data_IF_164089026637
#
_entry.id   IF_164089026637
#
_cell.length_a   1.000
_cell.length_b   1.000
_cell.length_c   1.000
_cell.angle_alpha   90.00
_cell.angle_beta   90.00
_cell.angle_gamma   90.00
#
_symmetry.space_group_name_H-M   'P 1'
#
loop_
_entity.id
_entity.type
_entity.pdbx_description
1 polymer ?
2 non-polymer ?
3 non-polymer ?
4 non-polymer ?
5 non-polymer ?
6 non-polymer ?
7 water ?
#
# COMPACT_ATOMS: atom_id res chain seq x y z
N UNK A 1 1.95 8.13 6.01
CA UNK A 1 2.40 7.37 4.79
C UNK A 1 2.56 5.86 5.03
N UNK A 2 1.74 5.31 5.94
CA UNK A 2 1.66 3.87 6.22
C UNK A 2 1.30 3.10 4.95
N UNK A 3 1.99 1.98 4.76
CA UNK A 3 1.91 1.19 3.54
C UNK A 3 1.50 -0.24 3.86
N UNK A 4 0.64 -0.78 3.00
CA UNK A 4 0.26 -2.17 3.05
C UNK A 4 0.22 -2.66 1.63
N UNK A 5 0.87 -3.79 1.38
CA UNK A 5 0.64 -4.56 0.17
C UNK A 5 0.06 -5.86 0.61
N UNK A 6 -0.99 -6.32 -0.05
CA UNK A 6 -1.55 -7.64 0.24
C UNK A 6 -1.63 -8.41 -1.08
N UNK A 7 -0.91 -9.52 -1.13
CA UNK A 7 -0.71 -10.26 -2.36
C UNK A 7 -1.14 -11.70 -2.16
N UNK A 8 -2.18 -12.09 -2.91
CA UNK A 8 -2.57 -13.48 -3.10
C UNK A 8 -1.51 -14.16 -3.95
N UNK A 9 -1.08 -15.35 -3.51
CA UNK A 9 -0.21 -16.20 -4.30
C UNK A 9 -0.64 -17.63 -4.17
N UNK A 10 -0.40 -18.41 -5.23
CA UNK A 10 -0.84 -19.78 -5.28
C UNK A 10 0.29 -20.68 -4.78
N UNK A 11 -0.04 -21.58 -3.86
CA UNK A 11 0.90 -22.57 -3.33
C UNK A 11 1.34 -23.49 -4.45
N UNK A 12 2.66 -23.67 -4.59
CA UNK A 12 3.21 -24.44 -5.64
C UNK A 12 4.43 -25.19 -5.11
N UNK A 13 4.75 -26.27 -5.82
CA UNK A 13 5.90 -27.11 -5.58
C UNK A 13 6.91 -26.83 -6.65
N UNK A 14 8.20 -26.86 -6.28
CA UNK A 14 9.31 -26.63 -7.20
C UNK A 14 10.30 -27.78 -7.34
N UNK A 15 11.54 -27.44 -7.63
CA UNK A 15 12.55 -28.46 -7.90
C UNK A 15 13.27 -29.08 -6.67
N UNK A 16 12.73 -28.92 -5.49
CA UNK A 16 13.36 -29.48 -4.29
C UNK A 16 14.55 -28.69 -3.74
N UNK A 17 14.86 -27.53 -4.30
CA UNK A 17 16.14 -26.85 -3.93
C UNK A 17 16.16 -25.99 -2.63
N UNK A 18 15.00 -25.64 -2.08
CA UNK A 18 14.95 -24.74 -0.92
C UNK A 18 15.70 -25.28 0.26
N UNK A 19 15.54 -26.56 0.49
CA UNK A 19 15.85 -27.18 1.76
C UNK A 19 17.37 -27.30 2.04
N UNK A 20 18.15 -27.59 1.03
CA UNK A 20 19.58 -27.65 1.23
C UNK A 20 20.12 -26.29 1.73
N UNK A 21 19.53 -25.18 1.28
CA UNK A 21 20.04 -23.87 1.69
C UNK A 21 19.55 -23.47 3.05
N UNK A 22 18.35 -23.86 3.41
CA UNK A 22 17.87 -23.50 4.74
C UNK A 22 18.36 -24.45 5.83
N UNK A 23 18.98 -25.54 5.42
CA UNK A 23 19.57 -26.48 6.35
C UNK A 23 21.01 -26.08 6.67
N UNK A 24 21.72 -25.46 5.72
CA UNK A 24 23.11 -24.95 5.90
C UNK A 24 23.27 -24.11 7.15
N UNK A 25 24.05 -24.59 8.12
CA UNK A 25 23.94 -23.93 9.48
C UNK A 25 24.05 -22.38 9.57
N UNK A 26 25.01 -21.76 8.84
CA UNK A 26 25.08 -20.28 8.79
C UNK A 26 23.82 -19.60 8.36
N UNK A 27 23.11 -20.17 7.39
CA UNK A 27 21.76 -19.71 7.05
C UNK A 27 20.77 -19.93 8.19
N UNK A 28 20.76 -21.12 8.77
CA UNK A 28 19.92 -21.37 9.97
C UNK A 28 20.08 -20.17 10.93
N UNK A 29 21.33 -19.89 11.32
CA UNK A 29 21.70 -18.81 12.26
C UNK A 29 21.37 -17.37 11.85
N UNK A 30 21.78 -16.97 10.65
CA UNK A 30 21.47 -15.62 10.18
C UNK A 30 19.95 -15.34 10.23
N UNK A 31 19.11 -16.30 9.85
CA UNK A 31 17.63 -16.10 9.92
C UNK A 31 17.07 -16.08 11.35
N UNK A 32 17.68 -16.84 12.24
CA UNK A 32 17.39 -16.79 13.69
C UNK A 32 17.63 -15.37 14.17
N UNK A 33 18.78 -14.84 13.77
CA UNK A 33 19.24 -13.51 14.18
C UNK A 33 18.38 -12.41 13.55
N UNK A 34 18.20 -12.50 12.23
CA UNK A 34 17.52 -11.49 11.45
C UNK A 34 16.01 -11.47 11.69
N UNK A 35 15.43 -12.59 12.11
CA UNK A 35 13.96 -12.73 12.20
C UNK A 35 13.46 -13.18 13.56
N UNK A 36 14.34 -13.73 14.39
CA UNK A 36 13.91 -14.23 15.69
C UNK A 36 13.11 -15.51 15.58
N UNK A 37 13.47 -16.35 14.62
CA UNK A 37 13.02 -17.74 14.55
C UNK A 37 13.93 -18.52 13.62
N UNK A 38 14.02 -19.82 13.89
CA UNK A 38 14.71 -20.75 13.02
C UNK A 38 13.70 -21.19 11.95
N UNK A 39 13.94 -20.84 10.68
CA UNK A 39 12.93 -21.31 9.72
C UNK A 39 12.86 -22.85 9.68
N UNK A 40 11.66 -23.42 9.57
CA UNK A 40 11.56 -24.80 9.11
C UNK A 40 12.40 -24.80 7.85
N UNK A 41 13.04 -25.94 7.56
CA UNK A 41 14.05 -26.08 6.51
C UNK A 41 13.45 -26.34 5.16
N UNK A 42 12.82 -25.31 4.62
CA UNK A 42 12.30 -25.37 3.26
C UNK A 42 11.92 -23.97 2.92
N UNK A 43 11.46 -23.74 1.68
CA UNK A 43 10.80 -22.52 1.31
C UNK A 43 9.48 -22.82 0.60
N UNK A 44 8.40 -22.29 1.16
CA UNK A 44 7.09 -22.34 0.57
C UNK A 44 6.98 -21.38 -0.62
N UNK A 45 7.03 -21.94 -1.83
CA UNK A 45 6.95 -21.17 -3.01
C UNK A 45 5.51 -20.80 -3.21
N UNK A 46 5.28 -19.54 -3.59
CA UNK A 46 3.95 -19.08 -3.94
C UNK A 46 4.06 -18.47 -5.33
N UNK A 47 3.13 -18.83 -6.23
CA UNK A 47 3.13 -18.30 -7.60
C UNK A 47 2.23 -17.05 -7.71
N UNK A 48 2.78 -16.00 -8.29
CA UNK A 48 2.16 -14.69 -8.18
C UNK A 48 1.46 -14.20 -9.43
N UNK A 49 0.40 -13.45 -9.15
CA UNK A 49 -0.29 -12.54 -10.09
C UNK A 49 0.61 -11.76 -11.07
N UNK A 50 1.84 -11.45 -10.67
CA UNK A 50 2.75 -10.61 -11.45
C UNK A 50 4.14 -10.58 -10.80
N UNK A 51 5.15 -10.09 -11.49
CA UNK A 51 6.52 -10.13 -10.97
C UNK A 51 6.65 -9.40 -9.63
N UNK A 52 7.57 -9.83 -8.80
CA UNK A 52 7.71 -9.24 -7.48
C UNK A 52 9.04 -8.55 -7.37
N UNK A 53 9.02 -7.44 -6.64
CA UNK A 53 10.21 -6.60 -6.47
C UNK A 53 10.53 -6.38 -5.00
N UNK A 54 11.49 -7.15 -4.49
CA UNK A 54 11.91 -6.99 -3.11
C UNK A 54 12.51 -5.58 -2.85
N UNK A 55 13.14 -4.99 -3.87
CA UNK A 55 13.83 -3.70 -3.72
C UNK A 55 12.93 -2.48 -3.43
N UNK A 56 11.64 -2.60 -3.68
CA UNK A 56 10.69 -1.55 -3.27
C UNK A 56 10.32 -1.62 -1.79
N UNK A 57 10.97 -2.48 -1.02
CA UNK A 57 10.61 -2.74 0.37
C UNK A 57 11.82 -2.70 1.24
N UNK A 58 11.57 -2.55 2.53
CA UNK A 58 12.64 -2.34 3.49
C UNK A 58 13.26 -3.67 3.94
N UNK A 59 13.76 -4.43 2.98
CA UNK A 59 14.43 -5.68 3.20
C UNK A 59 15.66 -5.61 4.09
N UNK A 60 15.93 -6.72 4.75
CA UNK A 60 17.22 -7.04 5.34
C UNK A 60 17.94 -7.76 4.22
N UNK A 61 19.27 -7.76 4.26
CA UNK A 61 20.06 -8.43 3.26
C UNK A 61 21.23 -9.13 3.92
N UNK A 62 21.54 -10.34 3.50
CA UNK A 62 22.54 -11.08 4.19
C UNK A 62 23.88 -10.96 3.48
N UNK A 63 24.93 -10.97 4.29
CA UNK A 63 26.26 -11.15 3.79
C UNK A 63 26.43 -12.50 3.04
N UNK A 64 27.37 -12.51 2.10
CA UNK A 64 27.70 -13.72 1.41
C UNK A 64 28.44 -14.60 2.41
N UNK A 65 28.45 -15.91 2.16
CA UNK A 65 29.25 -16.82 2.94
C UNK A 65 30.18 -17.50 1.96
N UNK A 66 31.29 -17.99 2.48
CA UNK A 66 32.20 -18.79 1.71
C UNK A 66 32.64 -19.93 2.61
N UNK A 67 32.40 -21.15 2.15
CA UNK A 67 32.97 -22.36 2.76
C UNK A 67 32.94 -23.52 1.78
N UNK A 68 33.67 -24.58 2.11
CA UNK A 68 33.83 -25.69 1.21
C UNK A 68 34.06 -25.26 -0.21
N UNK A 69 35.01 -24.34 -0.38
CA UNK A 69 35.53 -23.91 -1.70
C UNK A 69 34.50 -23.20 -2.57
N UNK A 70 33.40 -22.77 -1.94
CA UNK A 70 32.21 -22.20 -2.59
C UNK A 70 31.83 -20.83 -2.05
N UNK A 71 31.11 -20.10 -2.89
CA UNK A 71 30.61 -18.75 -2.63
C UNK A 71 29.06 -18.80 -2.58
N UNK A 72 28.52 -18.35 -1.45
CA UNK A 72 27.11 -18.40 -1.18
C UNK A 72 26.59 -16.97 -1.15
N UNK A 73 25.84 -16.60 -2.17
CA UNK A 73 25.43 -15.19 -2.37
C UNK A 73 24.39 -14.67 -1.41
N UNK A 74 24.36 -13.34 -1.30
CA UNK A 74 23.41 -12.65 -0.46
C UNK A 74 22.01 -13.08 -0.81
N UNK A 75 21.11 -12.98 0.17
CA UNK A 75 19.68 -13.15 -0.02
C UNK A 75 19.03 -11.90 0.58
N UNK A 76 17.88 -11.52 0.05
CA UNK A 76 17.16 -10.42 0.58
C UNK A 76 15.94 -11.02 1.22
N UNK A 77 15.70 -10.59 2.46
CA UNK A 77 14.71 -11.13 3.33
C UNK A 77 13.77 -9.99 3.71
N UNK A 78 12.48 -10.26 3.80
CA UNK A 78 11.50 -9.24 4.13
C UNK A 78 10.43 -9.85 5.05
N UNK A 79 10.47 -9.49 6.35
CA UNK A 79 9.40 -9.91 7.22
C UNK A 79 8.06 -9.65 6.58
N UNK A 80 7.11 -10.55 6.79
CA UNK A 80 5.76 -10.39 6.28
C UNK A 80 4.82 -10.96 7.31
N UNK A 81 3.54 -11.00 6.98
CA UNK A 81 2.58 -11.77 7.74
C UNK A 81 1.88 -12.66 6.74
N UNK A 82 1.88 -13.96 7.02
CA UNK A 82 1.21 -14.95 6.18
C UNK A 82 -0.23 -15.02 6.67
N UNK A 83 -1.18 -14.82 5.77
CA UNK A 83 -2.59 -14.79 6.12
C UNK A 83 -3.27 -16.03 5.55
N UNK A 84 -3.64 -16.94 6.46
CA UNK A 84 -4.35 -18.16 6.11
C UNK A 84 -5.61 -18.27 6.97
N UNK A 85 -6.77 -18.07 6.36
CA UNK A 85 -8.02 -18.02 7.12
C UNK A 85 -8.09 -16.75 7.96
N UNK A 86 -8.59 -16.90 9.19
CA UNK A 86 -8.58 -15.85 10.20
C UNK A 86 -7.26 -15.84 10.98
N UNK A 87 -6.30 -16.66 10.52
CA UNK A 87 -4.98 -16.74 11.13
C UNK A 87 -4.02 -15.74 10.46
N UNK A 88 -2.87 -15.56 11.10
CA UNK A 88 -1.99 -14.40 10.84
C UNK A 88 -0.60 -14.73 11.36
N UNK A 89 0.18 -15.41 10.54
CA UNK A 89 1.46 -15.97 10.97
C UNK A 89 2.58 -15.13 10.40
N UNK A 90 3.68 -15.03 11.16
CA UNK A 90 4.82 -14.20 10.83
C UNK A 90 5.89 -15.02 10.07
N UNK A 91 6.31 -14.53 8.91
CA UNK A 91 7.33 -15.21 8.10
C UNK A 91 8.27 -14.26 7.38
N UNK A 92 8.71 -14.64 6.19
CA UNK A 92 9.63 -13.84 5.44
C UNK A 92 9.72 -14.28 3.97
N UNK A 93 9.81 -13.33 3.04
CA UNK A 93 10.11 -13.60 1.65
C UNK A 93 11.63 -13.58 1.54
N UNK A 94 12.24 -14.71 1.17
CA UNK A 94 13.65 -14.73 0.77
C UNK A 94 13.74 -14.64 -0.75
N UNK A 95 14.62 -13.74 -1.22
CA UNK A 95 14.87 -13.57 -2.63
C UNK A 95 16.37 -13.70 -2.80
N UNK A 96 16.86 -14.90 -3.18
CA UNK A 96 18.26 -15.09 -3.37
C UNK A 96 18.72 -14.29 -4.57
N UNK A 97 19.99 -13.89 -4.59
CA UNK A 97 20.57 -13.16 -5.71
C UNK A 97 20.45 -13.96 -7.00
N UNK A 98 20.82 -15.24 -6.93
CA UNK A 98 20.72 -16.18 -8.06
C UNK A 98 19.77 -17.30 -7.69
N UNK A 99 18.63 -17.36 -8.37
CA UNK A 99 17.63 -18.39 -8.18
C UNK A 99 17.28 -18.90 -9.56
N UNK A 100 16.76 -20.11 -9.68
CA UNK A 100 16.47 -20.68 -11.00
C UNK A 100 15.16 -20.17 -11.50
N UNK A 101 14.38 -19.56 -10.61
CA UNK A 101 12.98 -19.37 -10.91
C UNK A 101 12.59 -17.92 -11.12
N UNK A 102 12.01 -17.67 -12.29
CA UNK A 102 11.51 -16.38 -12.71
C UNK A 102 10.82 -15.67 -11.58
N UNK A 103 10.43 -14.43 -11.79
CA UNK A 103 10.33 -13.52 -10.67
C UNK A 103 8.95 -13.28 -10.11
N UNK A 104 7.94 -13.98 -10.62
CA UNK A 104 6.64 -14.05 -9.92
C UNK A 104 6.53 -15.26 -9.00
N UNK A 105 7.64 -15.96 -8.78
CA UNK A 105 7.68 -17.06 -7.83
C UNK A 105 8.47 -16.51 -6.64
N UNK A 106 7.81 -16.32 -5.51
CA UNK A 106 8.46 -15.81 -4.28
C UNK A 106 8.58 -16.99 -3.34
N UNK A 107 9.68 -17.07 -2.60
CA UNK A 107 9.90 -18.13 -1.65
C UNK A 107 9.66 -17.64 -0.25
N UNK A 108 8.76 -18.32 0.46
CA UNK A 108 8.42 -17.99 1.85
C UNK A 108 9.06 -18.93 2.83
N UNK A 109 9.44 -18.36 3.97
CA UNK A 109 10.05 -19.09 5.07
C UNK A 109 9.26 -18.78 6.35
N UNK A 110 9.23 -19.77 7.24
CA UNK A 110 8.49 -19.67 8.50
C UNK A 110 9.01 -20.74 9.46
N UNK A 111 8.73 -20.60 10.76
CA UNK A 111 9.27 -21.56 11.71
C UNK A 111 8.70 -22.95 11.55
N UNK A 112 7.42 -23.01 11.21
CA UNK A 112 6.72 -24.26 10.99
C UNK A 112 6.65 -24.61 9.47
N UNK A 113 6.54 -25.90 9.18
CA UNK A 113 6.10 -26.39 7.87
C UNK A 113 4.66 -25.97 7.65
N UNK A 114 4.45 -25.09 6.67
CA UNK A 114 3.15 -24.48 6.48
C UNK A 114 2.16 -25.46 5.91
N UNK A 115 2.64 -26.42 5.13
CA UNK A 115 1.78 -27.43 4.56
C UNK A 115 1.14 -28.32 5.62
N UNK A 116 1.87 -28.61 6.70
CA UNK A 116 1.32 -29.45 7.78
C UNK A 116 0.55 -28.64 8.82
N UNK A 117 1.23 -27.75 9.52
CA UNK A 117 0.54 -26.84 10.41
C UNK A 117 -0.76 -26.28 9.81
N UNK A 118 -0.78 -26.02 8.51
CA UNK A 118 -1.92 -25.35 7.89
C UNK A 118 -2.61 -26.05 6.73
N UNK A 119 -2.24 -27.30 6.51
CA UNK A 119 -3.03 -28.16 5.62
C UNK A 119 -3.16 -27.52 4.26
N UNK A 120 -2.03 -27.00 3.79
CA UNK A 120 -1.94 -26.39 2.48
C UNK A 120 -1.51 -27.45 1.49
N UNK A 121 -1.85 -27.21 0.23
CA UNK A 121 -1.58 -28.15 -0.83
C UNK A 121 -1.46 -27.37 -2.13
N UNK A 122 -0.66 -27.89 -3.05
CA UNK A 122 -0.46 -27.21 -4.30
C UNK A 122 -1.86 -26.78 -4.76
N UNK A 123 -1.94 -25.55 -5.26
CA UNK A 123 -3.19 -24.99 -5.77
C UNK A 123 -3.80 -23.99 -4.81
N UNK A 124 -3.81 -24.30 -3.51
CA UNK A 124 -4.36 -23.38 -2.51
C UNK A 124 -3.85 -21.95 -2.76
N UNK A 125 -4.72 -20.96 -2.62
CA UNK A 125 -4.32 -19.54 -2.67
C UNK A 125 -4.22 -18.92 -1.28
N UNK A 126 -3.01 -18.57 -0.86
CA UNK A 126 -2.84 -17.84 0.39
C UNK A 126 -2.50 -16.36 0.13
N UNK A 127 -2.73 -15.53 1.16
CA UNK A 127 -2.38 -14.10 1.15
C UNK A 127 -1.19 -13.74 2.05
N UNK A 128 -0.32 -12.87 1.54
CA UNK A 128 0.82 -12.36 2.33
C UNK A 128 0.68 -10.83 2.50
N UNK A 129 0.97 -10.35 3.69
CA UNK A 129 0.82 -8.93 4.02
C UNK A 129 2.17 -8.24 4.30
N UNK A 130 2.57 -7.30 3.41
CA UNK A 130 3.82 -6.51 3.57
C UNK A 130 3.57 -5.08 4.08
N UNK A 131 3.96 -4.80 5.34
CA UNK A 131 3.90 -3.44 5.91
C UNK A 131 5.14 -2.63 5.50
N UNK A 132 4.91 -1.43 4.98
CA UNK A 132 6.02 -0.52 4.64
C UNK A 132 6.59 -0.63 3.24
N UNK A 133 7.11 0.50 2.76
CA UNK A 133 7.90 0.58 1.55
C UNK A 133 9.34 0.85 1.99
N UNK A 134 10.26 0.97 1.03
CA UNK A 134 11.64 1.39 1.33
C UNK A 134 11.71 2.89 1.69
N UNK B 1 -1.45 -7.47 -6.27
CA UNK B 1 -0.86 -6.35 -5.45
C UNK B 1 -1.91 -5.28 -5.10
N UNK B 2 -2.72 -5.58 -4.09
CA UNK B 2 -3.54 -4.58 -3.42
C UNK B 2 -2.53 -3.75 -2.61
N UNK B 3 -2.29 -2.52 -3.08
CA UNK B 3 -1.46 -1.54 -2.39
C UNK B 3 -2.37 -0.54 -1.67
N UNK B 4 -2.08 -0.27 -0.41
CA UNK B 4 -2.84 0.68 0.40
C UNK B 4 -1.89 1.63 1.13
N UNK B 5 -2.15 2.93 1.01
CA UNK B 5 -1.46 3.95 1.78
C UNK B 5 -2.48 4.53 2.73
N UNK B 6 -2.17 4.62 4.02
CA UNK B 6 -3.11 5.21 5.00
C UNK B 6 -2.47 6.40 5.73
N UNK B 7 -2.59 7.54 5.08
CA UNK B 7 -2.12 8.83 5.55
C UNK B 7 -3.02 9.35 6.68
N UNK B 8 -2.42 9.92 7.73
CA UNK B 8 -3.17 10.64 8.77
C UNK B 8 -3.02 12.12 8.50
N UNK B 9 -4.14 12.83 8.51
CA UNK B 9 -4.18 14.29 8.32
C UNK B 9 -4.85 14.97 9.49
N UNK B 10 -4.64 16.28 9.61
CA UNK B 10 -5.18 17.07 10.73
C UNK B 10 -6.07 18.21 10.21
N UNK B 11 -7.26 18.33 10.77
CA UNK B 11 -8.25 19.27 10.26
C UNK B 11 -7.74 20.70 10.46
N UNK B 12 -7.63 21.42 9.35
CA UNK B 12 -7.42 22.85 9.35
C UNK B 12 -8.40 23.55 8.40
N UNK B 13 -8.68 24.80 8.79
CA UNK B 13 -9.52 25.70 8.05
C UNK B 13 -8.70 26.50 7.02
N UNK B 14 -9.37 27.05 6.02
CA UNK B 14 -8.71 27.73 4.92
C UNK B 14 -9.32 29.07 4.58
N UNK B 15 -8.96 29.60 3.40
CA UNK B 15 -9.51 30.83 2.82
C UNK B 15 -10.91 30.68 2.22
N UNK B 16 -11.59 29.55 2.42
CA UNK B 16 -12.91 29.34 1.85
C UNK B 16 -12.89 29.00 0.36
N UNK B 17 -11.70 28.63 -0.13
CA UNK B 17 -11.53 28.12 -1.49
C UNK B 17 -12.59 27.08 -1.92
N UNK B 18 -12.87 26.11 -1.06
CA UNK B 18 -13.72 24.98 -1.42
C UNK B 18 -15.14 25.35 -1.81
N UNK B 19 -15.80 26.08 -0.92
CA UNK B 19 -17.24 26.35 -1.05
C UNK B 19 -17.54 27.26 -2.25
N UNK B 20 -16.58 28.11 -2.63
CA UNK B 20 -16.74 28.92 -3.84
C UNK B 20 -16.73 28.02 -5.08
N UNK B 21 -15.63 27.29 -5.22
CA UNK B 21 -15.36 26.48 -6.42
C UNK B 21 -16.32 25.30 -6.59
N UNK B 22 -16.65 24.62 -5.49
CA UNK B 22 -17.60 23.52 -5.55
C UNK B 22 -19.05 23.99 -5.69
N UNK B 23 -19.24 25.31 -5.70
CA UNK B 23 -20.55 25.95 -5.95
C UNK B 23 -20.92 25.91 -7.45
N UNK B 24 -19.87 25.94 -8.29
CA UNK B 24 -20.04 26.02 -9.74
C UNK B 24 -20.55 24.68 -10.32
N UNK B 25 -21.74 24.70 -10.98
CA UNK B 25 -22.29 23.53 -11.65
C UNK B 25 -21.30 22.72 -12.48
N UNK B 26 -20.48 23.38 -13.31
CA UNK B 26 -19.44 22.67 -14.08
C UNK B 26 -18.58 21.73 -13.27
N UNK B 27 -18.01 22.24 -12.18
CA UNK B 27 -17.30 21.41 -11.21
C UNK B 27 -18.31 20.50 -10.48
N UNK B 28 -19.39 21.09 -9.99
CA UNK B 28 -20.47 20.33 -9.33
C UNK B 28 -20.90 19.09 -10.15
N UNK B 29 -20.94 19.27 -11.47
CA UNK B 29 -21.38 18.23 -12.42
C UNK B 29 -20.26 17.24 -12.80
N UNK B 30 -19.02 17.70 -12.81
CA UNK B 30 -17.93 16.83 -13.23
C UNK B 30 -17.54 15.84 -12.12
N UNK B 31 -17.71 16.26 -10.87
CA UNK B 31 -17.39 15.40 -9.72
C UNK B 31 -18.43 14.29 -9.59
N UNK B 32 -19.71 14.64 -9.76
CA UNK B 32 -20.77 13.62 -9.84
C UNK B 32 -20.38 12.55 -10.84
N UNK B 33 -19.99 12.96 -12.04
CA UNK B 33 -19.57 12.04 -13.11
C UNK B 33 -18.53 11.09 -12.57
N UNK B 34 -17.38 11.64 -12.18
CA UNK B 34 -16.24 10.86 -11.70
C UNK B 34 -16.49 10.06 -10.43
N UNK B 35 -17.15 10.66 -9.45
CA UNK B 35 -17.24 10.10 -8.10
C UNK B 35 -18.57 9.44 -7.80
N UNK B 36 -19.57 9.70 -8.63
CA UNK B 36 -20.88 9.11 -8.41
C UNK B 36 -21.47 9.53 -7.09
N UNK B 37 -21.28 10.81 -6.76
CA UNK B 37 -22.07 11.51 -5.73
C UNK B 37 -21.92 13.02 -5.92
N UNK B 38 -22.89 13.78 -5.41
CA UNK B 38 -22.79 15.25 -5.41
C UNK B 38 -22.04 15.69 -4.13
N UNK B 39 -20.80 16.21 -4.29
CA UNK B 39 -20.08 16.71 -3.12
C UNK B 39 -20.83 17.79 -2.34
N UNK B 40 -20.64 17.80 -1.03
CA UNK B 40 -21.01 18.94 -0.21
C UNK B 40 -20.14 20.11 -0.68
N UNK B 41 -20.67 21.32 -0.52
CA UNK B 41 -20.06 22.54 -1.06
C UNK B 41 -18.97 23.14 -0.15
N UNK B 42 -17.75 22.66 -0.33
CA UNK B 42 -16.64 22.88 0.57
C UNK B 42 -15.58 21.82 0.32
N UNK B 43 -14.38 22.01 0.88
CA UNK B 43 -13.34 20.98 0.89
C UNK B 43 -12.87 20.84 2.33
N UNK B 44 -12.55 19.61 2.76
CA UNK B 44 -11.98 19.39 4.11
C UNK B 44 -10.47 19.51 3.94
N UNK B 45 -9.92 20.60 4.45
CA UNK B 45 -8.49 20.89 4.26
C UNK B 45 -7.70 20.14 5.33
N UNK B 46 -6.75 19.31 4.92
CA UNK B 46 -5.99 18.51 5.87
C UNK B 46 -4.50 18.79 5.85
N UNK B 47 -3.90 18.99 7.03
CA UNK B 47 -2.44 19.15 7.16
C UNK B 47 -1.75 17.79 7.33
N UNK B 48 -0.95 17.39 6.35
CA UNK B 48 -0.22 16.13 6.44
C UNK B 48 1.19 16.37 6.99
N UNK B 49 1.84 15.29 7.42
CA UNK B 49 3.19 15.36 8.03
C UNK B 49 4.33 15.38 6.98
N UNK B 50 4.09 14.82 5.81
CA UNK B 50 5.01 14.96 4.72
C UNK B 50 4.26 15.67 3.61
N UNK B 51 4.96 16.02 2.55
CA UNK B 51 4.32 16.72 1.45
C UNK B 51 3.66 15.68 0.56
N UNK B 52 2.53 16.04 -0.05
CA UNK B 52 1.76 15.12 -0.87
C UNK B 52 2.02 15.30 -2.37
N UNK B 53 2.16 14.17 -3.08
CA UNK B 53 2.33 14.17 -4.53
C UNK B 53 1.29 13.25 -5.20
N UNK B 54 0.38 13.83 -5.99
CA UNK B 54 -0.72 13.06 -6.58
C UNK B 54 -0.30 12.36 -7.86
N UNK B 55 0.84 12.78 -8.42
CA UNK B 55 1.34 12.23 -9.68
C UNK B 55 1.89 10.82 -9.56
N UNK B 56 2.09 10.35 -8.34
CA UNK B 56 2.45 8.95 -8.13
C UNK B 56 1.20 8.06 -7.96
N UNK B 57 0.08 8.49 -8.54
CA UNK B 57 -1.20 7.83 -8.34
C UNK B 57 -2.07 7.78 -9.60
N UNK B 58 -3.13 7.01 -9.49
CA UNK B 58 -4.13 6.84 -10.55
C UNK B 58 -5.20 7.94 -10.39
N UNK B 59 -4.86 9.14 -10.84
CA UNK B 59 -5.73 10.30 -10.67
C UNK B 59 -6.47 10.61 -11.96
N UNK B 60 -7.52 11.42 -11.83
CA UNK B 60 -8.33 11.84 -12.97
C UNK B 60 -8.21 13.36 -13.17
N UNK B 61 -7.36 13.77 -14.10
CA UNK B 61 -7.33 15.16 -14.56
C UNK B 61 -8.62 15.50 -15.29
N UNK B 62 -9.05 16.76 -15.20
CA UNK B 62 -10.22 17.20 -15.95
C UNK B 62 -9.93 18.45 -16.75
N UNK B 63 -10.90 18.78 -17.60
CA UNK B 63 -10.80 19.85 -18.59
C UNK B 63 -11.14 21.21 -17.98
N UNK B 64 -10.88 22.27 -18.73
CA UNK B 64 -11.17 23.63 -18.30
C UNK B 64 -12.57 24.01 -18.75
N UNK B 65 -13.00 25.21 -18.40
CA UNK B 65 -14.33 25.71 -18.78
C UNK B 65 -14.50 27.18 -18.38
N UNK B 66 -15.67 27.74 -18.68
CA UNK B 66 -16.05 29.09 -18.27
C UNK B 66 -17.45 29.03 -17.68
N UNK B 67 -17.65 29.70 -16.54
CA UNK B 67 -18.98 29.80 -15.93
C UNK B 67 -19.36 31.27 -15.64
N UNK B 68 -20.65 31.59 -15.85
CA UNK B 68 -21.22 32.89 -15.47
C UNK B 68 -20.23 34.03 -15.64
N UNK B 69 -19.78 34.23 -16.88
CA UNK B 69 -18.76 35.20 -17.17
C UNK B 69 -17.37 34.64 -16.90
N UNK B 70 -16.83 33.98 -17.92
CA UNK B 70 -15.42 33.57 -17.95
C UNK B 70 -14.98 32.44 -16.97
N UNK B 71 -13.66 32.34 -16.77
CA UNK B 71 -12.95 31.07 -16.79
C UNK B 71 -12.62 30.41 -15.43
N UNK B 72 -12.66 29.09 -15.46
CA UNK B 72 -12.19 28.22 -14.37
C UNK B 72 -11.55 26.99 -15.00
N UNK B 73 -10.42 26.57 -14.44
CA UNK B 73 -9.61 25.50 -15.04
C UNK B 73 -10.07 24.09 -14.57
N UNK B 74 -9.12 23.13 -14.54
CA UNK B 74 -9.42 21.73 -14.26
C UNK B 74 -8.45 21.14 -13.27
N UNK B 75 -8.98 20.28 -12.40
CA UNK B 75 -8.25 19.73 -11.25
C UNK B 75 -7.78 18.29 -11.50
N UNK B 76 -6.90 17.79 -10.64
CA UNK B 76 -6.60 16.37 -10.55
C UNK B 76 -7.39 15.78 -9.38
N UNK B 77 -8.38 14.93 -9.67
CA UNK B 77 -9.17 14.25 -8.63
C UNK B 77 -8.64 12.86 -8.40
N UNK B 78 -8.71 12.39 -7.17
CA UNK B 78 -8.21 11.07 -6.80
C UNK B 78 -9.08 10.49 -5.69
N UNK B 79 -9.86 9.44 -5.99
CA UNK B 79 -10.75 8.90 -4.99
C UNK B 79 -10.05 8.14 -3.86
N UNK B 80 -10.65 8.23 -2.69
CA UNK B 80 -10.08 7.73 -1.45
C UNK B 80 -11.23 7.35 -0.58
N UNK B 81 -10.93 6.70 0.54
CA UNK B 81 -11.90 6.52 1.60
C UNK B 81 -11.42 7.30 2.79
N UNK B 82 -12.35 7.78 3.62
CA UNK B 82 -12.07 8.64 4.75
C UNK B 82 -12.47 7.87 6.00
N UNK B 83 -11.50 7.67 6.88
CA UNK B 83 -11.64 6.83 8.05
C UNK B 83 -11.68 7.72 9.26
N UNK B 84 -12.87 7.97 9.76
CA UNK B 84 -13.06 8.67 11.02
C UNK B 84 -13.60 7.63 12.00
N UNK B 85 -12.73 7.17 12.88
CA UNK B 85 -13.10 6.16 13.84
C UNK B 85 -13.53 4.89 13.13
N UNK B 86 -14.67 4.35 13.55
CA UNK B 86 -15.12 3.04 13.08
C UNK B 86 -15.70 3.11 11.67
N UNK B 87 -16.05 4.34 11.24
CA UNK B 87 -16.69 4.57 9.94
C UNK B 87 -15.69 4.71 8.78
N UNK B 88 -16.20 4.56 7.55
CA UNK B 88 -15.37 4.46 6.35
C UNK B 88 -16.04 5.17 5.17
N UNK B 89 -15.98 6.50 5.16
CA UNK B 89 -16.72 7.35 4.22
C UNK B 89 -16.02 7.44 2.86
N UNK B 90 -16.77 7.56 1.79
CA UNK B 90 -16.18 7.75 0.47
C UNK B 90 -15.90 9.24 0.30
N UNK B 91 -14.88 9.55 -0.48
CA UNK B 91 -14.50 10.92 -0.74
C UNK B 91 -13.55 11.02 -1.90
N UNK B 92 -12.89 12.15 -2.04
CA UNK B 92 -11.87 12.29 -3.08
C UNK B 92 -10.91 13.40 -2.70
N UNK B 93 -9.67 13.26 -3.15
CA UNK B 93 -8.69 14.32 -3.07
C UNK B 93 -8.70 15.09 -4.39
N UNK B 94 -9.10 16.38 -4.30
CA UNK B 94 -9.01 17.33 -5.42
C UNK B 94 -7.75 18.18 -5.28
N UNK B 95 -6.82 18.06 -6.24
CA UNK B 95 -5.60 18.86 -6.27
C UNK B 95 -5.63 19.90 -7.40
N UNK B 96 -5.90 21.18 -7.10
CA UNK B 96 -5.80 22.21 -8.14
C UNK B 96 -4.35 22.41 -8.63
N UNK B 97 -4.17 22.98 -9.82
CA UNK B 97 -2.82 23.14 -10.39
C UNK B 97 -2.07 24.34 -9.82
N UNK B 98 -2.81 25.24 -9.17
CA UNK B 98 -2.23 26.34 -8.40
C UNK B 98 -3.04 26.59 -7.16
N UNK B 99 -2.36 26.53 -6.01
CA UNK B 99 -2.97 26.82 -4.72
C UNK B 99 -1.99 27.64 -3.88
N UNK B 100 -2.52 28.40 -2.91
CA UNK B 100 -1.68 29.12 -1.95
C UNK B 100 -1.30 28.31 -0.73
N UNK B 101 -1.78 27.07 -0.61
CA UNK B 101 -1.29 26.23 0.49
C UNK B 101 -0.10 25.48 0.02
N UNK B 102 0.75 25.10 0.98
CA UNK B 102 1.84 24.20 0.72
C UNK B 102 1.28 22.86 0.22
N UNK B 103 2.17 22.08 -0.40
CA UNK B 103 1.85 20.72 -0.88
C UNK B 103 1.61 19.72 0.27
N UNK B 104 1.88 20.13 1.50
CA UNK B 104 1.67 19.36 2.72
C UNK B 104 0.20 19.36 3.17
N UNK B 105 -0.61 20.18 2.51
CA UNK B 105 -2.03 20.35 2.79
C UNK B 105 -2.79 19.80 1.63
N UNK B 106 -3.80 18.96 1.88
CA UNK B 106 -4.62 18.39 0.80
C UNK B 106 -6.06 18.68 1.11
N UNK B 107 -6.89 18.70 0.06
CA UNK B 107 -8.31 19.02 0.14
C UNK B 107 -9.16 17.80 -0.19
N UNK B 108 -9.93 17.36 0.78
CA UNK B 108 -10.83 16.24 0.65
C UNK B 108 -12.24 16.73 0.31
N UNK B 109 -12.88 16.08 -0.66
CA UNK B 109 -14.31 16.33 -0.95
C UNK B 109 -15.17 15.10 -0.60
N UNK B 110 -16.46 15.31 -0.38
CA UNK B 110 -17.37 14.28 0.15
C UNK B 110 -18.85 14.72 0.11
N UNK B 111 -19.78 13.76 0.24
CA UNK B 111 -21.19 14.12 0.01
C UNK B 111 -21.85 14.83 1.17
N UNK B 112 -21.26 14.73 2.36
CA UNK B 112 -21.78 15.42 3.53
C UNK B 112 -20.79 16.42 4.10
N UNK B 113 -21.25 17.21 5.05
CA UNK B 113 -20.37 18.04 5.82
C UNK B 113 -19.73 17.12 6.86
N UNK B 114 -18.44 16.85 6.63
CA UNK B 114 -17.68 15.99 7.52
C UNK B 114 -17.56 16.60 8.91
N UNK B 115 -17.65 17.92 8.99
CA UNK B 115 -17.55 18.63 10.27
C UNK B 115 -18.77 18.44 11.16
N UNK B 116 -19.97 18.57 10.58
CA UNK B 116 -21.22 18.40 11.34
C UNK B 116 -21.52 16.94 11.71
N UNK B 117 -21.41 16.03 10.75
CA UNK B 117 -21.75 14.63 10.94
C UNK B 117 -20.89 14.01 12.02
N UNK B 118 -19.57 14.25 11.94
CA UNK B 118 -18.60 13.58 12.82
C UNK B 118 -18.02 14.48 13.86
N UNK B 119 -18.59 15.67 14.00
CA UNK B 119 -18.18 16.62 15.04
C UNK B 119 -16.65 16.85 15.09
N UNK B 120 -16.12 17.30 13.97
CA UNK B 120 -14.68 17.52 13.83
C UNK B 120 -14.33 18.95 14.21
N UNK B 121 -13.43 19.10 15.17
CA UNK B 121 -12.81 20.40 15.46
C UNK B 121 -11.46 20.53 14.77
N UNK B 122 -10.93 21.76 14.65
CA UNK B 122 -9.60 21.99 14.08
C UNK B 122 -8.52 21.32 14.93
N UNK B 123 -7.59 20.65 14.28
CA UNK B 123 -6.55 19.89 14.98
C UNK B 123 -6.84 18.40 15.10
N UNK B 124 -8.10 18.02 15.21
CA UNK B 124 -8.52 16.62 15.17
C UNK B 124 -7.88 15.92 13.99
N UNK B 125 -7.37 14.72 14.23
CA UNK B 125 -6.70 13.91 13.20
C UNK B 125 -7.70 12.91 12.66
N UNK B 126 -7.78 12.80 11.34
CA UNK B 126 -8.49 11.73 10.69
C UNK B 126 -7.54 11.00 9.74
N UNK B 127 -7.91 9.83 9.26
CA UNK B 127 -7.11 9.14 8.26
C UNK B 127 -7.78 9.16 6.89
N UNK B 128 -7.00 8.98 5.86
CA UNK B 128 -7.57 8.80 4.56
C UNK B 128 -6.86 7.62 3.87
N UNK B 129 -7.63 6.75 3.23
CA UNK B 129 -7.10 5.53 2.60
C UNK B 129 -6.98 5.73 1.09
N UNK B 130 -5.78 5.56 0.58
CA UNK B 130 -5.57 5.58 -0.86
C UNK B 130 -5.23 4.16 -1.30
N UNK B 131 -6.13 3.58 -2.07
CA UNK B 131 -5.95 2.23 -2.58
C UNK B 131 -5.33 2.32 -3.96
N UNK B 132 -4.56 1.29 -4.29
CA UNK B 132 -3.78 1.31 -5.49
C UNK B 132 -2.61 2.27 -5.39
N UNK B 133 -2.29 2.85 -6.53
CA UNK B 133 -0.95 3.31 -6.79
C UNK B 133 -0.93 3.81 -8.24
N UNK B 134 0.19 3.59 -8.93
CA UNK B 134 0.30 3.96 -10.34
C UNK B 134 0.64 2.71 -11.15
N UNK B 135 1.81 2.13 -10.89
CA UNK B 135 2.15 0.81 -11.43
C UNK B 135 1.05 -0.19 -11.07
N UNK B 136 0.85 -0.39 -9.76
CA UNK B 136 -0.08 -1.41 -9.24
C UNK B 136 -1.55 -0.99 -9.42
#
# INVERSE_FOLDING_TARGET
MVKLMIIEGEVVSGLGEGRYFLSLPPYKEIFKKILGFEPYEGTLNLKLDREFDINKFKYIETEDFEFNGKRFFGVKVLPIKILIGNKKIDGAIVVPKKTYHSSEIIEIIAPMKLREQFNLKDGDVIKILIKGDKDE
MVKLMIIEGEVVSGLGEGRYFLSLPPYKEIFKKILGFEPYEGTLNLKLDREFDINKFKYIETEDFEFNGKRFFGVKVLPIKILIGNKKIDGAIVVPKKTYHSSEIIEIIAPMKLREQFNLKDGDVIKILIKGDKDE
#
